data_IF_949792411454
#
_entry.id   IF_949792411454
#
_cell.length_a   1.000
_cell.length_b   1.000
_cell.length_c   1.000
_cell.angle_alpha   90.00
_cell.angle_beta   90.00
_cell.angle_gamma   90.00
#
_symmetry.space_group_name_H-M   'P 1'
#
loop_
_entity.id
_entity.type
_entity.pdbx_description
1 polymer ?
#
# COMPACT_ATOMS: atom_id res chain seq x y z
N UNK A 1 3.57 16.46 17.87
CA UNK A 1 4.73 15.48 17.84
C UNK A 1 4.86 14.41 17.39
N UNK A 2 5.53 13.58 16.63
CA UNK A 2 5.41 12.03 16.05
C UNK A 2 5.07 11.24 17.02
N UNK A 3 4.28 10.25 17.11
CA UNK A 3 4.43 9.00 18.18
C UNK A 3 5.71 8.07 18.08
N UNK A 4 6.16 7.92 19.12
CA UNK A 4 7.35 7.21 19.08
C UNK A 4 6.78 5.89 19.66
N UNK A 5 6.82 4.45 19.17
CA UNK A 5 7.15 3.12 19.77
C UNK A 5 7.91 2.38 20.43
N UNK A 6 7.60 2.71 22.03
CA UNK A 6 8.51 2.24 22.31
C UNK A 6 8.67 0.53 23.21
N UNK A 7 7.73 0.23 22.62
CA UNK A 7 7.14 -1.06 23.25
C UNK A 7 6.29 -2.04 22.47
N UNK A 8 5.82 -3.56 22.14
CA UNK A 8 4.87 -4.11 21.71
C UNK A 8 3.43 -3.53 21.95
N UNK A 9 2.71 -3.88 21.02
CA UNK A 9 1.40 -3.51 20.99
C UNK A 9 0.48 -5.25 21.28
N UNK A 10 1.13 -5.98 20.86
CA UNK A 10 0.80 -7.45 21.04
C UNK A 10 2.18 -8.00 21.27
N UNK A 11 2.12 -8.24 22.64
CA UNK A 11 3.51 -8.85 23.58
C UNK A 11 4.00 -10.12 23.14
N UNK A 12 2.61 -10.95 23.05
CA UNK A 12 2.55 -12.35 23.06
C UNK A 12 2.51 -12.92 21.76
N UNK A 13 3.29 -14.02 20.80
CA UNK A 13 3.28 -14.57 19.20
C UNK A 13 1.78 -14.96 19.31
N UNK A 14 1.07 -15.79 20.44
CA UNK A 14 -0.06 -16.16 19.89
C UNK A 14 -1.54 -15.20 19.67
N UNK A 15 -1.05 -13.97 20.35
CA UNK A 15 -2.24 -12.82 20.40
C UNK A 15 -2.09 -12.16 19.12
N UNK A 16 -1.40 -12.70 18.05
CA UNK A 16 -1.16 -12.37 16.54
C UNK A 16 -1.98 -13.04 15.38
N UNK A 17 -3.33 -12.53 15.67
CA UNK A 17 -4.36 -13.48 14.96
C UNK A 17 -4.71 -12.77 13.79
N UNK A 18 -5.04 -13.36 12.71
CA UNK A 18 -5.79 -12.86 11.32
C UNK A 18 -7.62 -12.52 11.73
N UNK A 19 -7.71 -11.13 11.51
CA UNK A 19 -9.04 -11.02 10.95
C UNK A 19 -9.16 -9.97 12.54
N UNK A 20 -8.23 -9.49 13.55
CA UNK A 20 -7.94 -9.16 15.09
C UNK A 20 -6.98 -7.93 15.09
N UNK A 21 -7.25 -6.57 15.42
CA UNK A 21 -6.24 -5.65 15.68
C UNK A 21 -6.80 -4.95 17.28
N UNK A 22 -5.64 -4.47 17.64
CA UNK A 22 -5.64 -4.18 18.87
C UNK A 22 -6.27 -2.70 18.72
N UNK A 23 -6.28 -2.36 17.66
CA UNK A 23 -6.95 -1.07 17.23
C UNK A 23 -7.78 -1.42 15.79
N UNK A 24 -9.12 -1.79 15.59
CA UNK A 24 -9.39 -1.98 14.36
C UNK A 24 -9.97 -0.82 14.07
N UNK A 25 -10.26 -0.40 12.23
CA UNK A 25 -10.53 0.78 11.74
C UNK A 25 -12.24 0.65 11.56
N UNK A 26 -12.78 1.46 11.20
CA UNK A 26 -14.07 1.48 10.96
C UNK A 26 -14.09 2.05 9.38
N UNK A 27 -14.75 1.68 8.42
CA UNK A 27 -15.31 2.21 6.90
C UNK A 27 -15.98 3.06 7.43
N UNK A 28 -16.48 4.33 6.24
CA UNK A 28 -17.88 4.78 6.14
C UNK A 28 -18.85 3.48 5.48
N UNK A 29 -18.27 2.54 4.70
CA UNK A 29 -19.34 1.41 4.64
C UNK A 29 -19.62 0.50 5.37
N UNK A 30 -19.04 0.76 6.66
CA UNK A 30 -19.41 -0.02 7.77
C UNK A 30 -18.57 -1.20 8.06
N UNK A 31 -17.54 -1.06 7.63
CA UNK A 31 -16.73 -2.32 7.59
C UNK A 31 -16.15 -1.94 8.95
N UNK A 32 -15.47 -3.11 9.42
CA UNK A 32 -14.45 -3.41 10.55
C UNK A 32 -13.37 -3.70 10.03
N UNK A 33 -12.16 -3.22 9.88
CA UNK A 33 -11.05 -3.56 9.40
C UNK A 33 -10.75 -4.10 10.75
N UNK A 34 -9.58 -5.20 10.60
CA UNK A 34 -9.31 -5.70 12.18
C UNK A 34 -10.35 -5.91 13.37
N UNK A 35 -11.57 -6.25 12.95
CA UNK A 35 -12.49 -6.54 13.79
C UNK A 35 -13.35 -7.70 13.88
N UNK A 36 -12.42 -8.41 13.61
CA UNK A 36 -12.76 -9.96 13.64
C UNK A 36 -13.22 -10.96 12.00
N UNK A 37 -13.73 -10.55 11.37
CA UNK A 37 -14.07 -10.34 10.39
C UNK A 37 -12.49 -10.06 9.21
N UNK A 38 -12.25 -11.15 8.53
CA UNK A 38 -11.33 -10.96 7.12
C UNK A 38 -11.94 -10.45 5.98
N UNK A 39 -11.39 -9.15 5.40
CA UNK A 39 -11.86 -9.04 4.12
C UNK A 39 -11.33 -9.21 3.06
N UNK A 40 -11.45 -9.47 1.95
CA UNK A 40 -10.83 -9.20 0.43
C UNK A 40 -10.20 -7.68 -0.02
N UNK A 41 -9.21 -7.58 -0.20
CA UNK A 41 -8.73 -6.66 -0.99
C UNK A 41 -8.34 -7.39 -2.18
N UNK A 42 -8.88 -6.75 -3.27
CA UNK A 42 -8.87 -7.01 -4.74
C UNK A 42 -7.59 -5.85 -5.61
N UNK A 43 -6.64 -6.07 -5.52
CA UNK A 43 -6.00 -5.19 -6.55
C UNK A 43 -5.79 -5.32 -7.80
N UNK A 44 -5.41 -4.72 -8.57
CA UNK A 44 -5.87 -4.97 -10.63
C UNK A 44 -5.10 -4.36 -11.22
N UNK A 45 -4.57 -4.19 -12.16
CA UNK A 45 -4.00 -3.34 -13.28
C UNK A 45 -4.44 -3.75 -14.66
N UNK A 46 -4.08 -2.88 -15.53
CA UNK A 46 -4.30 -2.58 -17.05
C UNK A 46 -3.42 -4.29 -17.92
N UNK A 47 -3.96 -4.94 -18.48
CA UNK A 47 -3.26 -5.37 -19.48
C UNK A 47 -1.95 -4.24 -20.04
N UNK A 48 -1.39 -5.32 -21.12
CA UNK A 48 -0.31 -4.55 -21.09
C UNK A 48 -0.76 -3.60 -22.41
N UNK A 49 -0.89 -2.40 -22.20
CA UNK A 49 -0.58 -1.24 -22.62
C UNK A 49 -0.59 0.13 -22.36
N UNK A 50 -0.15 0.92 -23.52
CA UNK A 50 0.23 2.42 -23.07
C UNK A 50 -0.85 2.82 -22.62
N UNK A 51 -0.36 3.84 -21.66
CA UNK A 51 -1.18 4.94 -20.84
C UNK A 51 -0.82 6.58 -21.49
N UNK A 52 -1.66 6.82 -22.62
CA UNK A 52 -1.50 8.08 -23.67
C UNK A 52 -2.82 8.82 -23.62
N UNK A 53 -2.98 9.79 -24.38
CA UNK A 53 -4.66 10.30 -24.72
C UNK A 53 -5.13 9.58 -25.77
N UNK A 54 -4.63 8.87 -26.52
CA UNK A 54 -5.03 7.79 -27.78
C UNK A 54 -5.35 6.72 -27.14
N UNK A 55 -4.87 5.98 -25.73
CA UNK A 55 -5.39 4.97 -24.68
C UNK A 55 -6.34 5.19 -24.27
N UNK A 56 -6.32 6.25 -23.53
CA UNK A 56 -7.06 6.85 -22.29
C UNK A 56 -8.62 6.16 -21.91
N UNK A 57 -9.17 6.86 -23.41
CA UNK A 57 -10.94 5.86 -23.71
C UNK A 57 -10.79 4.20 -23.25
N UNK A 58 -9.86 3.68 -23.85
CA UNK A 58 -9.74 2.37 -23.29
C UNK A 58 -9.70 2.36 -21.78
N UNK A 59 -8.38 2.75 -21.15
CA UNK A 59 -7.82 2.86 -20.07
C UNK A 59 -9.28 3.10 -19.27
N UNK A 60 -10.23 3.76 -19.61
CA UNK A 60 -11.57 4.35 -18.70
C UNK A 60 -12.52 3.34 -18.59
N UNK A 61 -12.92 2.00 -20.16
CA UNK A 61 -13.38 1.13 -20.05
C UNK A 61 -13.17 -0.20 -19.45
N UNK A 62 -11.68 -0.31 -19.55
CA UNK A 62 -11.13 -0.97 -18.61
C UNK A 62 -11.23 -1.70 -16.94
N UNK A 63 -11.09 0.49 -16.31
CA UNK A 63 -11.66 0.24 -15.16
C UNK A 63 -13.09 0.28 -14.88
N UNK A 64 -13.84 0.34 -15.22
CA UNK A 64 -15.24 0.24 -15.91
C UNK A 64 -15.57 -1.19 -15.52
N UNK A 65 -14.98 -1.71 -16.36
CA UNK A 65 -15.37 -3.27 -16.42
C UNK A 65 -14.22 -3.89 -14.75
N UNK A 66 -13.49 -3.29 -14.50
CA UNK A 66 -13.23 -4.22 -13.62
C UNK A 66 -13.98 -3.65 -12.10
N UNK A 67 -13.95 -2.54 -12.03
CA UNK A 67 -15.08 -2.23 -10.57
C UNK A 67 -16.31 -3.21 -10.97
N UNK A 68 -17.15 -3.05 -12.11
CA UNK A 68 -18.37 -3.86 -12.05
C UNK A 68 -18.17 -4.96 -11.77
N UNK A 69 -17.31 -5.60 -12.66
CA UNK A 69 -16.91 -7.26 -12.58
C UNK A 69 -16.95 -7.51 -11.55
N UNK A 70 -15.84 -7.15 -10.59
CA UNK A 70 -15.33 -7.18 -9.12
C UNK A 70 -16.48 -7.79 -8.22
N UNK A 71 -16.63 -6.28 -8.01
CA UNK A 71 -17.85 -6.01 -7.00
C UNK A 71 -19.20 -6.71 -7.25
N UNK A 72 -19.81 -7.19 -8.14
CA UNK A 72 -20.40 -7.97 -8.95
C UNK A 72 -20.34 -9.35 -8.58
N UNK A 73 -19.18 -9.76 -8.81
CA UNK A 73 -18.70 -11.21 -8.41
C UNK A 73 -18.88 -11.17 -6.94
N UNK A 74 -18.23 -9.91 -6.06
CA UNK A 74 -18.12 -10.35 -4.41
C UNK A 74 -19.61 -10.45 -4.06
N UNK A 75 -20.56 -9.55 -4.22
CA UNK A 75 -22.29 -9.89 -3.96
C UNK A 75 -22.69 -11.11 -4.07
N UNK A 76 -22.48 -11.35 -5.37
CA UNK A 76 -22.48 -13.27 -5.89
C UNK A 76 -22.16 -13.98 -4.90
N UNK A 77 -21.01 -13.77 -4.48
CA UNK A 77 -20.22 -14.90 -3.71
C UNK A 77 -21.17 -14.70 -2.36
N UNK A 78 -21.59 -13.51 -1.49
CA UNK A 78 -22.14 -13.45 -0.37
C UNK A 78 -20.58 -12.35 0.57
N UNK A 79 -19.68 -11.53 -0.30
CA UNK A 79 -18.62 -11.60 0.70
C UNK A 79 -19.06 -10.45 1.58
N UNK A 80 -18.94 -10.98 2.55
CA UNK A 80 -19.29 -9.53 4.00
C UNK A 80 -18.58 -8.04 3.38
N UNK A 81 -18.25 -8.01 2.74
CA UNK A 81 -17.54 -6.87 2.53
C UNK A 81 -15.52 -6.84 1.57
N UNK A 82 -15.72 -5.66 0.73
CA UNK A 82 -14.53 -5.90 0.15
C UNK A 82 -13.69 -4.85 -0.11
N UNK A 83 -12.26 -5.25 -0.37
CA UNK A 83 -11.68 -3.43 -0.23
C UNK A 83 -11.20 -4.06 -1.57
N UNK A 84 -11.16 -2.74 -2.63
CA UNK A 84 -10.70 -2.55 -3.56
C UNK A 84 -8.86 -1.45 -3.81
N UNK A 85 -8.17 -2.01 -4.25
CA UNK A 85 -6.72 -1.36 -4.50
C UNK A 85 -6.72 -0.70 -5.80
N UNK A 86 -6.44 0.81 -5.77
CA UNK A 86 -6.26 1.68 -7.18
C UNK A 86 -4.75 2.01 -6.76
N UNK A 87 -4.05 0.66 -7.28
CA UNK A 87 -2.46 1.14 -7.59
C UNK A 87 -2.50 2.25 -8.95
N UNK A 88 -2.19 3.81 -9.06
CA UNK A 88 -1.65 4.22 -10.26
C UNK A 88 -0.67 3.37 -10.92
N UNK A 89 -0.94 3.43 -12.13
CA UNK A 89 0.46 3.68 -13.03
C UNK A 89 1.19 5.00 -13.07
N UNK A 90 2.55 4.88 -13.16
CA UNK A 90 3.46 6.14 -13.32
C UNK A 90 2.82 7.26 -13.85
N UNK A 91 1.70 7.02 -14.96
CA UNK A 91 1.68 8.14 -16.21
C UNK A 91 0.38 9.14 -15.36
N UNK A 92 -0.44 7.66 -14.50
CA UNK A 92 -2.01 8.43 -14.05
C UNK A 92 -1.19 9.27 -12.49
N UNK A 93 0.09 8.95 -12.15
CA UNK A 93 0.30 10.12 -10.88
C UNK A 93 1.02 11.37 -11.78
N UNK A 94 1.96 10.88 -13.05
CA UNK A 94 2.33 11.94 -13.21
C UNK A 94 1.36 13.00 -14.13
N UNK A 95 0.14 12.70 -14.73
CA UNK A 95 -1.09 13.33 -14.89
C UNK A 95 -2.20 13.25 -13.74
N UNK A 96 -2.12 13.92 -12.72
CA UNK A 96 -2.89 13.70 -11.61
C UNK A 96 -4.24 13.38 -12.35
N UNK A 97 -4.56 14.46 -13.62
CA UNK A 97 -5.96 14.35 -13.94
C UNK A 97 -6.69 13.05 -14.21
N UNK A 98 -5.60 12.22 -15.00
CA UNK A 98 -6.12 10.84 -15.46
C UNK A 98 -6.49 9.81 -14.09
N UNK A 99 -5.27 10.05 -13.26
CA UNK A 99 -5.62 9.15 -11.56
C UNK A 99 -6.98 9.44 -10.84
N UNK A 100 -6.90 10.77 -11.00
CA UNK A 100 -8.36 11.42 -10.18
C UNK A 100 -9.44 11.15 -11.23
N UNK A 101 -9.75 11.11 -12.34
CA UNK A 101 -10.70 10.47 -13.00
C UNK A 101 -11.30 9.19 -13.22
N UNK A 102 -9.91 8.39 -13.33
CA UNK A 102 -10.09 6.86 -13.13
C UNK A 102 -10.48 6.65 -11.18
N UNK A 103 -9.51 7.11 -10.41
CA UNK A 103 -10.78 6.66 -9.14
C UNK A 103 -12.02 7.32 -9.22
N UNK A 104 -12.51 8.18 -9.52
CA UNK A 104 -13.93 8.76 -10.00
C UNK A 104 -14.57 7.51 -10.50
N UNK A 105 -13.96 7.27 -11.67
CA UNK A 105 -14.76 5.74 -11.97
C UNK A 105 -15.20 4.45 -11.35
N UNK A 106 -13.99 4.14 -10.42
CA UNK A 106 -14.06 3.35 -9.53
C UNK A 106 -15.23 3.66 -7.85
N UNK A 107 -15.04 4.78 -7.94
CA UNK A 107 -16.15 5.29 -6.87
C UNK A 107 -17.61 5.18 -6.99
N UNK A 108 -18.16 5.48 -8.35
CA UNK A 108 -19.19 5.50 -9.13
C UNK A 108 -19.67 3.90 -8.95
N UNK A 109 -18.88 3.41 -9.89
CA UNK A 109 -18.93 1.62 -10.09
C UNK A 109 -19.56 0.73 -8.01
N UNK A 110 -18.49 1.44 -7.41
CA UNK A 110 -18.96 0.87 -6.11
C UNK A 110 -20.11 1.77 -5.38
N UNK A 111 -20.24 3.04 -5.61
CA UNK A 111 -21.53 3.56 -5.29
C UNK A 111 -22.90 2.61 -5.79
N UNK A 112 -23.04 2.27 -7.17
CA UNK A 112 -23.91 1.32 -8.15
C UNK A 112 -24.02 0.15 -7.50
N UNK A 113 -23.16 -0.54 -7.13
CA UNK A 113 -23.39 -1.95 -6.32
C UNK A 113 -23.88 -1.90 -4.70
N UNK A 114 -23.40 -1.02 -4.12
CA UNK A 114 -23.50 -1.00 -2.85
C UNK A 114 -25.58 -0.54 -3.02
N UNK A 115 -26.11 0.17 -3.92
CA UNK A 115 -27.09 0.98 -4.49
C UNK A 115 -27.98 -0.63 -4.46
N UNK A 116 -27.23 -1.15 -5.29
CA UNK A 116 -27.93 -2.76 -6.00
C UNK A 116 -28.10 -3.75 -5.22
N UNK A 117 -26.92 -3.85 -4.61
CA UNK A 117 -26.98 -5.63 -3.50
C UNK A 117 -26.56 -5.34 -2.22
N UNK A 118 -26.25 -4.03 -1.50
CA UNK A 118 -26.13 -3.27 -0.32
C UNK A 118 -24.04 -4.07 -0.03
N UNK A 119 -23.42 -4.49 -0.72
CA UNK A 119 -22.46 -4.63 -0.79
C UNK A 119 -21.73 -3.68 0.06
N UNK A 120 -21.11 -3.94 0.55
CA UNK A 120 -19.92 -2.77 1.48
C UNK A 120 -18.30 -2.60 1.10
N UNK A 121 -18.12 -1.53 0.58
CA UNK A 121 -16.94 -1.57 -0.06
C UNK A 121 -15.80 -0.30 0.49
N UNK A 122 -14.43 -0.44 0.15
CA UNK A 122 -14.06 0.68 0.40
C UNK A 122 -12.82 0.75 -0.80
N UNK A 123 -12.44 2.05 -0.59
CA UNK A 123 -11.79 2.21 -2.00
C UNK A 123 -10.24 2.74 -1.19
N UNK A 124 -8.92 1.55 -1.69
CA UNK A 124 -7.52 2.50 -1.23
C UNK A 124 -6.83 3.24 -2.27
N UNK A 125 -6.33 4.43 -2.35
CA UNK A 125 -5.73 5.11 -3.09
C UNK A 125 -4.17 5.01 -3.12
N UNK A 126 -3.31 4.14 -4.51
CA UNK A 126 -2.11 4.40 -4.33
C UNK A 126 -1.14 4.70 -5.35
N UNK A 127 -0.84 5.99 -5.01
CA UNK A 127 -0.28 6.73 -6.22
C UNK A 127 0.94 5.80 -6.33
N UNK A 128 1.42 6.00 -7.38
CA UNK A 128 3.31 6.03 -7.57
C UNK A 128 3.95 6.95 -7.30
N UNK A 129 4.94 6.16 -6.48
CA UNK A 129 6.13 7.15 -6.19
C UNK A 129 6.85 8.00 -7.10
N UNK A 130 6.71 8.78 -8.31
CA UNK A 130 7.57 9.30 -9.33
C UNK A 130 8.67 10.20 -9.07
N UNK A 131 8.77 10.30 -7.59
CA UNK A 131 9.53 11.14 -7.08
C UNK A 131 10.98 10.92 -7.64
N UNK A 132 11.33 9.15 -7.72
CA UNK A 132 12.88 8.92 -8.17
C UNK A 132 13.09 9.15 -10.03
N UNK A 133 12.14 9.18 -10.46
CA UNK A 133 12.41 9.41 -11.88
C UNK A 133 13.41 10.89 -12.85
N UNK A 134 13.57 11.50 -11.54
CA UNK A 134 14.87 12.58 -11.67
C UNK A 134 16.15 11.75 -11.11
N UNK A 135 17.25 11.88 -11.59
CA UNK A 135 18.41 11.77 -11.40
C UNK A 135 19.35 12.66 -11.15
N UNK A 136 19.77 12.85 -9.79
CA UNK A 136 19.25 12.14 -9.01
C UNK A 136 18.05 12.58 -8.06
N UNK A 137 17.54 11.86 -7.29
CA UNK A 137 15.96 11.94 -6.91
C UNK A 137 15.66 13.01 -6.43
N UNK A 138 14.77 13.56 -6.65
CA UNK A 138 13.91 15.08 -5.83
C UNK A 138 12.79 14.71 -4.82
N UNK A 139 13.03 14.52 -3.75
CA UNK A 139 11.80 13.54 -2.88
C UNK A 139 11.14 15.04 -2.56
N UNK A 140 11.60 15.97 -2.08
CA UNK A 140 10.72 17.13 -1.48
C UNK A 140 9.96 18.10 -1.97
N UNK A 141 9.90 17.88 -3.14
CA UNK A 141 9.61 19.37 -4.59
C UNK A 141 9.77 18.98 -6.05
N UNK A 142 9.05 19.76 -6.64
CA UNK A 142 8.77 19.87 -7.91
C UNK A 142 7.51 18.71 -8.07
N UNK A 143 7.50 18.82 -9.71
CA UNK A 143 6.33 18.48 -10.45
C UNK A 143 5.86 17.19 -9.96
N UNK A 144 6.69 15.89 -9.40
CA UNK A 144 6.27 14.45 -9.28
C UNK A 144 5.79 14.82 -7.67
N UNK A 145 6.36 15.58 -6.78
CA UNK A 145 6.05 15.54 -5.58
C UNK A 145 4.48 16.43 -5.65
N UNK A 146 4.24 17.39 -6.36
CA UNK A 146 3.31 18.45 -6.71
C UNK A 146 1.97 17.97 -6.96
N UNK A 147 2.12 16.98 -8.53
CA UNK A 147 1.41 15.73 -8.85
C UNK A 147 0.97 14.63 -7.81
N UNK A 148 1.50 14.13 -7.55
CA UNK A 148 1.39 13.16 -6.10
C UNK A 148 0.88 13.26 -4.84
N UNK A 149 0.54 14.76 -4.83
CA UNK A 149 -0.08 15.02 -3.31
C UNK A 149 -1.55 15.46 -4.12
N UNK A 150 -1.30 15.90 -5.18
CA UNK A 150 -2.61 16.22 -5.79
C UNK A 150 -3.32 15.45 -6.34
N UNK A 151 -3.15 14.00 -6.34
CA UNK A 151 -3.43 13.12 -6.71
C UNK A 151 -3.90 12.55 -5.28
N UNK A 152 -3.41 12.80 -4.13
CA UNK A 152 -3.49 12.10 -2.48
C UNK A 152 -5.50 13.15 -2.25
N UNK A 153 -4.79 14.49 -2.69
CA UNK A 153 -6.05 15.43 -2.21
C UNK A 153 -7.25 15.68 -2.74
N UNK A 154 -7.11 15.27 -4.35
CA UNK A 154 -8.40 14.91 -4.32
C UNK A 154 -9.10 13.27 -5.22
N UNK A 155 -8.36 12.03 -5.23
CA UNK A 155 -8.83 11.55 -4.56
C UNK A 155 -9.51 11.10 -3.03
N UNK A 156 -9.02 11.44 -1.99
CA UNK A 156 -9.49 11.72 -0.91
C UNK A 156 -11.39 12.50 -0.74
N UNK A 157 -11.02 13.69 -1.47
CA UNK A 157 -12.05 14.97 -1.32
C UNK A 157 -13.07 14.08 -2.66
N UNK A 158 -12.68 13.04 -3.51
CA UNK A 158 -13.79 12.50 -3.88
C UNK A 158 -14.34 11.14 -3.43
N UNK A 159 -13.66 10.55 -2.10
CA UNK A 159 -14.13 9.55 -1.49
C UNK A 159 -13.53 8.12 -1.27
N UNK A 160 -12.29 8.49 -1.86
CA UNK A 160 -10.94 7.59 -1.37
C UNK A 160 -10.47 7.13 -0.22
N UNK A 161 -10.94 6.37 0.85
CA UNK A 161 -10.95 6.50 2.16
C UNK A 161 -9.24 5.84 2.92
N UNK A 162 -9.11 4.62 2.31
CA UNK A 162 -7.63 4.70 2.43
C UNK A 162 -6.28 4.89 1.88
N UNK A 163 -5.51 6.10 2.20
CA UNK A 163 -4.40 6.71 1.47
C UNK A 163 -2.92 5.44 1.69
N UNK A 164 -2.44 5.25 0.89
CA UNK A 164 -0.97 4.28 0.52
C UNK A 164 -0.52 4.93 -0.47
N UNK A 165 1.28 4.61 0.13
CA UNK A 165 1.81 4.54 -1.05
C UNK A 165 2.98 3.72 -1.00
N UNK A 166 3.87 3.20 -1.89
CA UNK A 166 5.57 2.45 -2.11
C UNK A 166 6.23 3.38 -2.17
N UNK A 167 6.88 4.11 -0.94
CA UNK A 167 7.92 5.20 -1.40
C UNK A 167 9.15 4.81 -1.50
N UNK A 168 10.01 5.85 -1.83
CA UNK A 168 10.99 5.26 -2.40
C UNK A 168 12.63 6.24 -2.01
N UNK A 169 12.65 6.57 -1.13
CA UNK A 169 13.11 7.48 -0.12
C UNK A 169 14.42 6.51 0.35
N UNK A 170 15.74 6.46 -0.35
CA UNK A 170 16.80 5.84 -0.27
C UNK A 170 17.32 4.94 -1.27
N UNK A 171 16.13 4.41 -2.10
CA UNK A 171 16.30 3.85 -3.06
C UNK A 171 17.61 3.53 -3.99
N UNK A 172 17.99 4.83 -4.12
CA UNK A 172 18.83 5.49 -4.89
C UNK A 172 20.39 4.54 -4.25
N UNK A 173 20.78 4.54 -3.13
CA UNK A 173 21.41 3.79 -2.16
C UNK A 173 21.37 2.16 -2.38
N UNK A 174 20.05 1.98 -2.01
CA UNK A 174 19.85 0.82 -1.59
C UNK A 174 20.00 -0.42 -2.83
N UNK A 175 19.55 -0.06 -3.70
CA UNK A 175 19.50 -1.03 -5.17
C UNK A 175 21.09 -1.18 -5.69
N UNK A 176 22.46 -0.93 -5.63
CA UNK A 176 23.29 -0.70 -5.37
C UNK A 176 23.83 -2.03 -3.91
N UNK A 177 23.79 -1.80 -2.92
CA UNK A 177 23.74 -2.28 -1.71
C UNK A 177 23.23 -3.44 -2.05
N UNK A 178 21.95 -3.89 -2.40
CA UNK A 178 21.42 -4.86 -2.46
C UNK A 178 22.41 -6.05 -3.43
N UNK A 179 22.84 -5.28 -4.63
CA UNK A 179 23.69 -6.48 -5.46
C UNK A 179 25.12 -6.51 -5.00
N UNK A 180 25.19 -5.73 -4.09
CA UNK A 180 26.96 -6.29 -3.56
C UNK A 180 26.63 -6.58 -2.36
N UNK A 181 25.48 -6.86 -1.49
CA UNK A 181 25.33 -7.60 -0.19
C UNK A 181 25.86 -7.11 0.91
N UNK A 182 26.07 -5.38 0.54
CA UNK A 182 26.14 -4.91 1.79
C UNK A 182 25.20 -4.29 2.53
N UNK A 183 25.45 -5.00 3.73
CA UNK A 183 24.21 -4.58 4.65
C UNK A 183 24.47 -3.52 5.45
N UNK A 184 25.49 -3.08 5.47
CA UNK A 184 25.70 -1.67 6.37
C UNK A 184 25.15 -0.51 5.41
N UNK A 185 25.56 -0.64 4.11
CA UNK A 185 24.46 0.45 3.55
C UNK A 185 23.26 0.28 2.83
N UNK A 186 22.79 -1.20 3.01
CA UNK A 186 20.86 -1.32 3.44
C UNK A 186 20.23 -0.67 4.73
N UNK A 187 21.47 -0.76 5.83
CA UNK A 187 20.57 -0.23 7.18
C UNK A 187 21.28 1.36 6.53
N UNK A 188 21.99 2.23 6.39
CA UNK A 188 22.16 3.26 5.96
C UNK A 188 21.02 4.23 5.34
N UNK A 189 20.67 3.39 3.78
CA UNK A 189 19.46 3.40 3.49
C UNK A 189 18.17 3.44 3.82
N UNK A 190 18.07 2.49 4.62
CA UNK A 190 16.44 2.36 5.38
C UNK A 190 16.39 2.89 6.11
N UNK A 191 17.23 2.65 7.15
CA UNK A 191 17.00 3.09 8.70
C UNK A 191 17.38 4.55 9.14
N UNK A 192 18.39 5.58 8.03
CA UNK A 192 18.92 6.68 7.75
C UNK A 192 18.28 7.88 6.90
N UNK A 193 18.62 7.29 5.66
CA UNK A 193 17.73 7.87 4.38
C UNK A 193 16.37 7.81 4.43
N UNK A 194 15.59 6.51 4.38
CA UNK A 194 14.54 6.15 4.04
C UNK A 194 13.54 7.17 5.11
N UNK A 195 14.40 6.63 6.49
CA UNK A 195 13.08 7.27 7.83
C UNK A 195 12.47 8.75 7.43
N UNK A 196 13.97 9.12 7.12
CA UNK A 196 13.82 10.86 6.96
C UNK A 196 12.65 10.73 6.03
N UNK A 197 12.89 10.47 4.97
CA UNK A 197 12.03 11.05 3.29
C UNK A 197 10.83 10.23 4.28
N UNK A 198 10.56 9.08 4.55
CA UNK A 198 8.58 8.23 5.08
C UNK A 198 8.76 9.47 6.30
N UNK A 199 9.50 10.45 6.89
CA UNK A 199 8.98 11.17 8.04
C UNK A 199 8.61 12.16 7.63
N UNK A 200 9.02 12.56 6.05
CA UNK A 200 8.63 14.07 5.84
C UNK A 200 7.19 13.58 5.06
N UNK A 201 7.42 12.90 4.07
CA UNK A 201 6.28 11.80 3.05
C UNK A 201 5.18 11.80 4.15
N UNK A 202 5.36 10.97 4.90
CA UNK A 202 3.86 10.47 5.98
C UNK A 202 3.07 11.48 6.97
N UNK A 203 4.07 12.56 7.18
CA UNK A 203 3.33 13.91 7.66
C UNK A 203 2.47 14.45 6.93
N UNK A 204 2.81 14.44 5.51
CA UNK A 204 1.72 15.50 4.59
C UNK A 204 0.64 14.02 4.09
N UNK A 205 1.22 12.99 4.26
CA UNK A 205 0.01 11.82 3.83
C UNK A 205 -1.52 12.31 4.76
N UNK A 206 -0.60 12.06 6.10
CA UNK A 206 -1.61 12.25 7.22
C UNK A 206 -2.04 13.55 7.56
N UNK A 207 -1.64 14.72 7.38
CA UNK A 207 -2.69 15.91 6.99
C UNK A 207 -3.45 15.89 6.07
N UNK A 208 -3.41 15.30 4.68
CA UNK A 208 -4.25 15.39 4.10
C UNK A 208 -5.51 14.74 4.28
N UNK A 209 -5.18 13.38 4.44
CA UNK A 209 -6.06 12.07 5.47
C UNK A 209 -7.11 13.03 7.04
N UNK A 210 -6.23 13.66 7.34
CA UNK A 210 -7.20 14.35 8.45
C UNK A 210 -7.55 15.56 7.76
N UNK A 211 -7.33 16.47 7.23
CA UNK A 211 -8.11 17.09 6.41
C UNK A 211 -9.44 16.99 5.89
N UNK A 212 -9.13 15.88 5.19
CA UNK A 212 -10.24 15.04 4.16
C UNK A 212 -11.45 14.23 4.89
N UNK A 213 -10.86 14.13 6.21
CA UNK A 213 -11.55 12.87 7.11
C UNK A 213 -12.04 11.64 6.60
N UNK A 214 -10.20 11.08 6.36
CA UNK A 214 -10.22 9.85 5.68
C UNK A 214 -8.88 9.36 6.18
N UNK A 215 -8.47 8.19 5.60
CA UNK A 215 -7.31 7.05 6.47
C UNK A 215 -6.20 7.46 6.04
N UNK A 216 -4.94 7.97 6.54
CA UNK A 216 -4.12 7.27 6.43
C UNK A 216 -3.24 5.95 6.75
N UNK A 217 -3.50 5.18 5.76
CA UNK A 217 -3.54 4.00 5.90
C UNK A 217 -2.08 3.10 6.39
N UNK A 218 -1.28 2.92 5.25
CA UNK A 218 0.33 2.69 4.95
C UNK A 218 0.81 2.72 3.75
N UNK A 219 2.12 2.34 4.24
CA UNK A 219 3.12 2.00 3.41
C UNK A 219 3.84 1.07 3.22
N UNK A 220 4.69 0.48 1.82
CA UNK A 220 5.31 -0.85 1.78
C UNK A 220 6.77 -0.47 2.01
N UNK A 221 7.66 -1.04 1.99
CA UNK A 221 9.35 -1.08 1.45
C UNK A 221 9.22 -2.18 0.24
N UNK A 222 8.25 -1.96 -0.52
CA UNK A 222 8.28 -3.10 -1.76
C UNK A 222 9.59 -2.63 -2.25
N UNK A 223 9.72 -1.87 -3.11
CA UNK A 223 11.27 -1.46 -3.89
C UNK A 223 12.19 -1.66 -2.84
N UNK A 224 12.64 -2.13 -1.87
CA UNK A 224 13.51 -2.28 -1.18
C UNK A 224 13.55 -3.98 -0.50
N UNK A 225 12.41 -4.78 0.10
CA UNK A 225 12.78 -6.00 0.52
C UNK A 225 11.99 -6.66 -0.37
N UNK A 226 10.98 -6.46 -1.29
CA UNK A 226 10.54 -7.50 -2.25
C UNK A 226 11.66 -7.90 -3.32
N UNK A 227 11.80 -6.20 -3.51
CA UNK A 227 13.54 -6.94 -4.87
C UNK A 227 14.62 -7.73 -3.80
N UNK A 228 15.22 -7.24 -2.97
CA UNK A 228 15.79 -8.63 -1.77
C UNK A 228 15.44 -9.86 -2.65
N UNK A 229 13.37 -10.09 -1.98
CA UNK A 229 13.25 -11.28 -2.25
C UNK A 229 13.41 -11.54 -3.51
N UNK A 230 13.07 -10.94 -4.61
CA UNK A 230 12.64 -11.44 -6.01
C UNK A 230 14.28 -12.12 -6.63
N UNK A 231 15.55 -11.13 -6.19
CA UNK A 231 16.52 -11.04 -6.73
C UNK A 231 17.76 -12.70 -5.97
N UNK A 232 16.77 -12.97 -5.08
CA UNK A 232 17.48 -14.27 -3.98
C UNK A 232 16.52 -14.99 -4.69
N UNK A 233 15.29 -15.09 -5.35
CA UNK A 233 14.91 -16.15 -5.77
C UNK A 233 15.29 -16.03 -7.30
N UNK A 234 15.99 -15.45 -7.47
CA UNK A 234 16.27 -15.44 -8.70
C UNK A 234 18.36 -15.52 -8.81
N UNK A 235 18.54 -16.45 -7.27
CA UNK A 235 19.73 -16.57 -7.09
C UNK A 235 20.80 -15.40 -7.56
N UNK A 236 20.57 -14.20 -7.56
CA UNK A 236 21.12 -13.28 -7.54
C UNK A 236 22.32 -12.70 -6.25
N UNK A 237 21.56 -12.92 -5.50
CA UNK A 237 21.84 -12.78 -3.52
C UNK A 237 21.70 -14.16 -3.03
N UNK A 238 22.24 -13.86 -1.76
CA UNK A 238 21.77 -15.01 -0.91
C UNK A 238 20.16 -15.06 -0.13
N UNK A 239 19.18 -15.62 0.05
CA UNK A 239 18.38 -16.02 0.41
C UNK A 239 18.72 -15.08 2.53
N UNK A 240 19.42 -15.74 2.62
CA UNK A 240 20.15 -15.61 4.21
C UNK A 240 19.93 -14.06 4.45
N UNK A 241 20.71 -13.39 3.31
CA UNK A 241 21.20 -12.04 3.14
C UNK A 241 19.14 -11.20 2.84
N UNK A 242 18.67 -11.93 2.03
CA UNK A 242 17.13 -10.94 1.74
C UNK A 242 16.44 -11.24 3.05
N UNK A 243 16.42 -12.74 3.67
CA UNK A 243 16.14 -12.80 5.05
C UNK A 243 15.98 -11.99 5.91
N UNK A 244 17.29 -11.27 6.11
CA UNK A 244 17.62 -10.04 6.94
C UNK A 244 17.47 -9.13 6.33
N UNK A 245 17.14 -8.62 4.91
CA UNK A 245 16.78 -7.37 5.08
C UNK A 245 15.30 -7.16 5.24
N UNK A 246 14.54 -8.00 5.36
CA UNK A 246 12.97 -8.26 5.62
C UNK A 246 12.66 -7.36 6.81
N UNK A 247 13.31 -7.25 8.11
CA UNK A 247 13.06 -6.82 9.54
C UNK A 247 13.79 -5.64 9.43
N UNK A 248 15.01 -5.13 8.73
CA UNK A 248 15.33 -3.52 8.39
C UNK A 248 14.56 -3.02 7.84
N UNK A 249 13.40 -3.44 7.08
CA UNK A 249 12.66 -2.51 6.46
C UNK A 249 11.42 -2.10 7.23
N UNK A 250 11.07 -3.16 8.73
CA UNK A 250 9.83 -2.53 9.49
C UNK A 250 10.33 -1.28 9.91
N UNK A 251 11.67 -0.74 10.48
CA UNK A 251 11.98 0.19 11.10
C UNK A 251 11.79 1.56 9.88
N UNK A 252 11.71 1.03 8.55
CA UNK A 252 11.94 2.04 8.05
C UNK A 252 10.12 2.34 7.89
N UNK A 253 9.29 1.11 7.41
CA UNK A 253 8.04 1.49 7.79
C UNK A 253 7.18 1.84 8.40
N UNK A 254 7.72 1.72 9.92
CA UNK A 254 7.31 1.87 10.93
C UNK A 254 6.67 3.50 11.39
N UNK A 255 7.63 4.46 10.78
CA UNK A 255 7.39 6.03 10.77
C UNK A 255 6.41 6.34 9.99
N UNK A 256 5.77 5.27 8.90
CA UNK A 256 4.48 6.02 8.51
C UNK A 256 3.36 6.43 9.81
N UNK A 257 3.43 5.26 10.58
CA UNK A 257 2.81 4.85 12.03
C UNK A 257 2.96 6.00 12.97
N UNK A 258 4.29 6.44 13.14
CA UNK A 258 4.90 7.45 13.99
C UNK A 258 4.11 9.04 13.71
N UNK A 259 3.99 8.80 11.97
CA UNK A 259 3.28 10.08 11.52
C UNK A 259 1.97 10.26 11.45
N UNK A 260 0.70 9.11 11.98
CA UNK A 260 -0.35 9.23 11.82
C UNK A 260 -1.16 7.79 11.13
N UNK A 261 -0.62 7.37 10.30
CA UNK A 261 -0.92 5.94 9.92
C UNK A 261 -1.45 5.13 11.05
N UNK A 262 -2.75 4.94 10.36
CA UNK A 262 -3.54 3.58 11.10
C UNK A 262 -3.66 2.64 10.74
N UNK A 263 -3.68 1.69 9.72
CA UNK A 263 -3.52 1.03 8.64
C UNK A 263 -4.82 1.23 8.07
N UNK A 264 -5.31 0.14 7.06
CA UNK A 264 -4.67 -1.26 7.36
C UNK A 264 -3.20 -0.92 6.22
N UNK A 265 -2.26 -1.28 6.63
CA UNK A 265 -1.13 -1.54 5.96
C UNK A 265 -1.11 -2.13 5.30
N UNK A 266 -0.17 -1.95 3.77
CA UNK A 266 -0.02 -2.18 2.34
C UNK A 266 0.06 -3.62 2.00
N UNK A 267 -0.39 -4.15 0.74
CA UNK A 267 -0.68 -5.96 0.89
C UNK A 267 0.80 -6.11 0.73
N UNK A 268 1.88 -6.05 0.03
CA UNK A 268 2.82 -6.29 -0.24
C UNK A 268 4.07 -6.34 0.61
N UNK A 269 3.81 -5.34 1.81
CA UNK A 269 3.91 -5.44 2.90
C UNK A 269 4.75 -6.40 3.98
N UNK A 270 5.44 -7.55 3.34
CA UNK A 270 5.56 -8.19 4.10
C UNK A 270 6.11 -8.15 5.62
N UNK A 271 7.02 -6.67 6.12
CA UNK A 271 7.03 -6.29 7.37
C UNK A 271 5.63 -6.23 7.84
N UNK A 272 4.78 -6.54 7.53
CA UNK A 272 3.40 -6.11 8.39
C UNK A 272 3.35 -6.66 9.60
N UNK A 273 3.83 -7.97 9.56
CA UNK A 273 3.45 -8.99 11.03
C UNK A 273 4.34 -8.24 12.11
N UNK A 274 5.73 -7.46 11.61
CA UNK A 274 6.60 -6.46 12.64
C UNK A 274 5.65 -5.60 12.81
N UNK A 275 4.87 -4.71 12.05
CA UNK A 275 4.65 -3.70 12.44
C UNK A 275 3.16 -3.74 13.15
N UNK A 276 2.25 -5.13 12.60
CA UNK A 276 1.12 -5.18 13.40
C UNK A 276 1.50 -5.31 15.37
N UNK A 277 2.45 -6.31 15.47
CA UNK A 277 3.19 -6.50 16.89
C UNK A 277 3.56 -5.39 17.71
N UNK A 278 4.38 -4.37 16.90
CA UNK A 278 4.08 -3.17 17.19
C UNK A 278 3.15 -1.84 17.37
N UNK A 279 2.50 -2.15 16.64
CA UNK A 279 1.64 -0.83 16.38
C UNK A 279 -0.08 -1.23 17.20
N UNK A 280 -0.38 -2.93 16.78
CA UNK A 280 -1.89 -3.25 17.07
C UNK A 280 -2.90 -3.00 16.13
N UNK A 281 -2.44 -1.86 14.66
CA UNK A 281 -3.49 -1.60 13.52
C UNK A 281 -3.47 -3.01 12.79
N UNK A 282 -4.41 -3.26 12.07
CA UNK A 282 -5.04 -3.56 11.14
C UNK A 282 -3.80 -3.66 10.21
N UNK A 283 -3.39 -4.97 9.27
CA UNK A 283 -2.48 -4.68 8.25
C UNK A 283 -3.35 -5.66 7.11
N UNK A 284 -3.26 -5.24 5.77
CA UNK A 284 -3.64 -5.73 4.55
C UNK A 284 -1.96 -7.51 4.22
N UNK A 285 -2.44 -8.52 3.70
CA UNK A 285 -1.34 -8.90 3.37
C UNK A 285 -1.48 -9.75 2.09
N UNK A 286 -0.10 -10.31 1.47
CA UNK A 286 -0.52 -11.05 0.01
C UNK A 286 0.22 -12.35 0.21
N UNK A 287 0.36 -12.89 -0.20
CA UNK A 287 0.24 -15.07 -0.37
C UNK A 287 -0.04 -15.70 -1.44
N UNK A 288 -0.60 -16.91 -1.16
CA UNK A 288 -1.03 -17.79 -2.14
C UNK A 288 -1.96 -17.40 -2.95
N UNK A 289 -3.05 -16.59 -2.69
CA UNK A 289 -3.83 -15.73 -3.53
C UNK A 289 -3.35 -14.75 -4.53
N UNK A 290 -2.18 -14.35 -4.47
CA UNK A 290 -1.44 -13.37 -5.05
C UNK A 290 -0.37 -13.72 -6.30
N UNK A 291 -0.84 -15.46 -6.35
CA UNK A 291 0.44 -15.73 -7.14
C UNK A 291 0.21 -14.97 -8.81
N UNK A 292 -0.91 -14.57 -9.20
CA UNK A 292 -1.19 -13.68 -10.05
C UNK A 292 -0.27 -12.71 -10.57
N UNK A 293 0.52 -12.15 -9.15
CA UNK A 293 1.52 -10.97 -9.45
C UNK A 293 2.90 -11.23 -9.57
N UNK A 294 3.06 -12.05 -8.05
CA UNK A 294 4.28 -12.79 -8.17
C UNK A 294 4.53 -14.06 -7.51
N UNK A 295 5.75 -14.94 -7.67
CA UNK A 295 5.59 -15.78 -6.74
C UNK A 295 6.64 -15.56 -5.46
N UNK A 296 5.93 -16.45 -4.34
CA UNK A 296 6.31 -15.84 -2.91
C UNK A 296 6.99 -17.18 -2.47
N UNK A 297 7.54 -17.42 -1.43
CA UNK A 297 7.80 -18.68 -0.09
C UNK A 297 6.95 -18.65 0.83
N UNK A 298 6.36 -17.53 1.02
CA UNK A 298 5.86 -17.30 2.02
C UNK A 298 4.12 -17.24 2.15
N UNK A 299 3.50 -17.92 1.12
CA UNK A 299 2.37 -17.91 0.36
C UNK A 299 1.51 -18.33 1.18
N UNK A 300 1.89 -19.02 2.38
CA UNK A 300 0.45 -19.26 3.66
C UNK A 300 0.97 -18.92 4.98
N UNK A 301 2.09 -18.22 5.07
CA UNK A 301 3.03 -17.84 6.28
C UNK A 301 2.65 -16.19 6.38
N UNK A 302 1.97 -15.40 5.18
CA UNK A 302 1.71 -14.02 4.91
C UNK A 302 0.21 -14.09 5.66
N UNK A 303 -0.87 -15.54 5.11
CA UNK A 303 -2.29 -15.63 6.18
C UNK A 303 -2.54 -15.09 7.42
N UNK A 304 -1.75 -15.63 8.32
CA UNK A 304 -1.85 -15.33 9.86
C UNK A 304 -1.94 -13.71 10.37
N UNK A 305 -1.84 -13.28 9.40
CA UNK A 305 -1.78 -11.71 9.92
C UNK A 305 -2.42 -10.36 9.28
N UNK A 306 -2.70 -11.14 8.48
CA UNK A 306 -4.39 -10.26 7.53
C UNK A 306 -5.50 -10.41 7.96
N UNK A 307 -6.05 -9.06 7.89
CA UNK A 307 -7.27 -8.45 8.07
C UNK A 307 -8.19 -7.69 7.51
#
# INVERSE_FOLDING_TARGET
MAKRYSGLAIDKADDLLYGRAKTPLKTKSGMTLGGGVVYPELNFTLPAMLVNDETFPEVRKHYRQIVTGALRRAAELEAPGVQLEFETLPDMTARPEWGIELCKILLDGMAEEAAHSGLKSVLRMTPNDNREMVRPPVLRSGRYWDSMLKVFDESARLGAELLSIESVGGKELHDEALTMCDIRMVIFSLCVLGTRDMRFLWTNIADIARRRGVHAAGDSACGFGNTAMVLAEQRLIPRAFAAVVRPITAVRALVAHECGAVGPGKDCAYENPYLKAITGFPMAMEGKTAACAHLSPVGNTGCPTHC
#
